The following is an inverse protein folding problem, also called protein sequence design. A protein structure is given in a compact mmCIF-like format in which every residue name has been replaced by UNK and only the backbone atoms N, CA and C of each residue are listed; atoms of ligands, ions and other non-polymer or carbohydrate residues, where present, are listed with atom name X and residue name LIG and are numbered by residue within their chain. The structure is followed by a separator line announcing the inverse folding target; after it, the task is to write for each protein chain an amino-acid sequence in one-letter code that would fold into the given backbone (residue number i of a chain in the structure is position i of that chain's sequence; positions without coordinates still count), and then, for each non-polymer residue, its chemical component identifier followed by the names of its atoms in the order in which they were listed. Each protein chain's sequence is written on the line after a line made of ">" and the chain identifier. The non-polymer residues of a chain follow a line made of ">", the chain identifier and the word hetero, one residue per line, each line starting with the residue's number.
data_IF_691471057575
#
_entry.id   IF_691471057575
#
_cell.length_a   1.000
_cell.length_b   1.000
_cell.length_c   1.000
_cell.angle_alpha   90.00
_cell.angle_beta   90.00
_cell.angle_gamma   90.00
#
_symmetry.space_group_name_H-M   'P 1'
#
loop_
_entity.id
_entity.type
_entity.pdbx_description
1 polymer ?
#
# COMPACT_ATOMS: atom_id res chain seq x y z
N UNK A 1 1.95 64.33 67.29
CA UNK A 1 1.66 63.08 67.63
C UNK A 1 0.73 62.49 66.77
N UNK A 2 0.92 61.40 65.84
CA UNK A 2 -0.53 60.62 64.82
C UNK A 2 -0.95 61.38 64.27
N UNK A 3 -1.52 60.98 63.13
CA UNK A 3 -1.15 60.22 62.63
C UNK A 3 -1.50 60.12 61.00
N UNK A 4 -0.78 60.12 59.92
CA UNK A 4 -1.90 60.41 58.13
C UNK A 4 -1.69 58.40 57.89
N UNK A 5 -2.62 57.97 58.11
CA UNK A 5 -3.31 56.57 57.58
C UNK A 5 -2.74 56.55 55.95
N UNK A 6 -1.82 55.91 55.64
CA UNK A 6 -1.42 55.55 54.17
C UNK A 6 -2.77 54.40 53.51
N UNK A 7 -3.12 55.17 52.75
CA UNK A 7 -4.25 54.54 51.44
C UNK A 7 -3.46 52.89 51.12
N UNK A 8 -3.73 52.14 51.83
CA UNK A 8 -3.27 51.38 50.74
C UNK A 8 -3.79 51.07 49.22
N UNK A 9 -2.82 51.45 48.33
CA UNK A 9 -3.23 50.67 46.82
C UNK A 9 -2.80 49.09 46.57
N UNK A 10 -3.89 48.59 46.14
CA UNK A 10 -3.95 46.97 46.35
C UNK A 10 -3.64 47.13 44.36
N UNK A 11 -2.28 47.13 44.57
CA UNK A 11 -1.99 46.64 42.93
C UNK A 11 -2.68 45.23 42.50
N UNK A 12 -3.43 45.23 41.40
CA UNK A 12 -4.15 44.19 41.02
C UNK A 12 -2.99 43.64 40.23
N UNK A 13 -2.35 42.62 40.47
CA UNK A 13 -1.75 41.57 39.92
C UNK A 13 -2.35 41.05 38.36
N UNK A 14 -1.53 41.46 37.06
CA UNK A 14 -2.38 40.64 35.94
C UNK A 14 -1.81 39.30 35.86
N UNK A 15 -2.63 38.28 36.42
CA UNK A 15 -2.25 37.00 36.47
C UNK A 15 -2.26 36.42 34.61
N UNK A 16 -0.99 36.24 34.34
CA UNK A 16 -0.75 35.91 33.10
C UNK A 16 -1.37 34.73 33.05
N UNK A 17 -2.17 34.57 32.25
CA UNK A 17 -2.96 33.40 31.71
C UNK A 17 -1.96 32.56 31.38
N UNK A 18 -1.18 31.49 31.51
CA UNK A 18 -0.76 30.51 30.82
C UNK A 18 -1.51 29.28 29.79
N UNK A 19 -0.89 29.53 28.54
CA UNK A 19 -1.97 28.21 27.42
C UNK A 19 -2.00 27.14 27.96
N UNK A 20 -0.64 26.78 29.23
CA UNK A 20 -0.92 25.32 29.21
C UNK A 20 -0.86 25.13 31.07
N UNK A 21 -1.45 23.96 31.06
CA UNK A 21 -0.98 23.60 32.68
C UNK A 21 -0.07 23.61 33.43
N UNK A 22 0.30 24.58 34.77
CA UNK A 22 1.50 24.24 35.67
C UNK A 22 1.31 23.08 36.19
N UNK A 23 2.53 22.69 36.28
CA UNK A 23 2.80 21.07 37.06
C UNK A 23 3.11 21.23 38.34
N UNK A 24 3.21 20.14 39.32
CA UNK A 24 3.43 20.49 40.50
C UNK A 24 5.38 19.73 40.18
N UNK A 25 5.99 20.63 40.88
CA UNK A 25 7.37 20.05 41.01
C UNK A 25 7.63 18.55 41.18
N UNK A 26 7.09 17.47 41.90
CA UNK A 26 6.91 15.98 41.90
C UNK A 26 6.20 15.57 40.71
N UNK A 27 5.56 15.69 39.42
CA UNK A 27 4.91 15.94 38.63
C UNK A 27 6.08 15.84 37.73
N UNK A 28 6.99 17.46 37.68
CA UNK A 28 8.08 17.66 36.47
C UNK A 28 9.03 17.15 36.52
N UNK A 29 9.52 16.27 38.05
CA UNK A 29 10.50 15.64 38.55
C UNK A 29 10.05 13.93 37.59
N UNK A 30 8.55 13.77 37.81
CA UNK A 30 8.83 12.39 37.15
C UNK A 30 8.26 12.33 35.89
N UNK A 31 7.89 13.31 35.07
CA UNK A 31 7.65 13.38 33.67
C UNK A 31 9.04 13.44 32.86
N UNK A 32 10.00 14.78 33.62
CA UNK A 32 11.20 14.49 33.06
C UNK A 32 12.32 12.88 33.12
N UNK A 33 11.85 12.42 34.32
CA UNK A 33 12.56 11.35 34.35
C UNK A 33 12.58 9.92 32.66
N UNK A 34 10.95 10.31 32.99
CA UNK A 34 10.48 8.97 31.79
C UNK A 34 11.68 9.44 30.12
N UNK A 35 11.81 11.06 30.38
CA UNK A 35 12.41 11.00 29.14
C UNK A 35 13.73 10.99 29.40
N UNK A 36 14.30 10.42 30.38
CA UNK A 36 16.57 10.60 30.77
C UNK A 36 16.18 11.55 31.21
N UNK A 37 15.80 12.80 31.58
CA UNK A 37 16.52 13.68 32.02
C UNK A 37 16.50 13.61 33.38
N UNK A 38 17.80 13.47 34.34
CA UNK A 38 17.72 13.69 35.77
C UNK A 38 17.57 14.95 36.59
N UNK A 39 16.78 15.40 37.53
CA UNK A 39 16.48 16.29 38.22
C UNK A 39 15.95 16.35 39.44
N UNK A 40 16.23 16.59 40.73
CA UNK A 40 15.88 16.72 41.46
C UNK A 40 14.87 17.83 42.07
N UNK A 41 14.27 17.36 43.53
CA UNK A 41 13.49 18.51 44.39
C UNK A 41 14.30 19.80 45.14
N UNK A 42 15.64 19.45 44.91
CA UNK A 42 16.73 20.50 45.78
C UNK A 42 17.17 21.25 44.34
N UNK A 43 17.24 20.61 43.10
CA UNK A 43 17.69 21.56 41.50
C UNK A 43 16.21 22.00 41.46
N UNK A 44 15.08 22.22 41.77
CA UNK A 44 13.91 22.65 41.35
C UNK A 44 13.89 23.93 42.48
N UNK A 45 14.13 23.97 43.69
CA UNK A 45 14.00 24.64 44.70
C UNK A 45 14.74 25.90 44.32
N UNK A 46 16.30 25.47 44.50
CA UNK A 46 16.67 26.28 43.75
C UNK A 46 18.24 26.40 42.70
N UNK A 47 18.07 26.50 41.50
CA UNK A 47 18.36 26.40 40.26
C UNK A 47 19.63 26.78 40.03
N UNK A 48 20.40 26.07 39.68
CA UNK A 48 22.09 26.52 39.36
C UNK A 48 21.83 26.63 37.68
N UNK A 49 22.66 27.63 37.06
CA UNK A 49 22.80 27.82 35.76
C UNK A 49 22.98 26.91 35.23
N UNK A 50 24.38 26.04 35.87
CA UNK A 50 25.13 24.90 35.00
C UNK A 50 24.26 23.96 35.19
N UNK A 51 23.41 23.92 36.22
CA UNK A 51 22.48 22.39 35.86
C UNK A 51 21.12 22.07 35.19
N UNK A 52 20.75 23.96 34.93
CA UNK A 52 19.62 24.09 34.32
C UNK A 52 20.15 23.93 32.36
N UNK A 53 21.43 24.15 32.68
CA UNK A 53 22.10 24.19 30.88
C UNK A 53 21.86 23.16 30.89
N UNK A 54 22.42 21.98 31.31
CA UNK A 54 22.53 20.68 31.16
C UNK A 54 21.05 20.03 31.03
N UNK A 55 20.38 20.68 31.51
CA UNK A 55 19.10 19.95 31.52
C UNK A 55 18.20 20.54 30.27
N UNK A 56 18.30 21.75 29.67
CA UNK A 56 18.37 22.01 28.16
C UNK A 56 18.52 21.56 27.70
N UNK A 57 19.95 21.35 27.13
CA UNK A 57 20.66 20.25 26.48
C UNK A 57 20.57 19.18 26.13
N UNK A 58 19.56 18.12 27.15
CA UNK A 58 19.11 16.81 27.11
C UNK A 58 17.89 16.72 26.60
N UNK A 59 16.90 17.98 26.84
CA UNK A 59 15.87 18.31 26.40
C UNK A 59 15.93 18.79 24.84
N UNK A 60 17.00 19.59 24.43
CA UNK A 60 17.09 19.72 23.37
C UNK A 60 17.35 18.50 22.04
N UNK A 61 17.92 17.70 23.11
CA UNK A 61 18.64 16.06 22.44
C UNK A 61 17.20 15.48 22.15
N UNK A 62 16.61 15.15 23.01
CA UNK A 62 15.11 14.54 23.18
C UNK A 62 13.79 14.90 22.23
N UNK A 63 14.14 16.33 22.30
CA UNK A 63 13.25 16.83 21.66
C UNK A 63 13.20 17.29 19.92
N UNK A 64 14.15 17.65 20.10
CA UNK A 64 14.42 17.89 18.93
C UNK A 64 15.36 17.20 17.99
N UNK A 65 16.37 16.26 18.48
CA UNK A 65 17.85 15.67 17.92
C UNK A 65 18.91 15.96 17.68
N UNK A 66 19.02 17.38 18.90
CA UNK A 66 19.96 18.17 18.59
C UNK A 66 21.09 17.95 19.62
N UNK A 67 22.23 16.88 19.53
CA UNK A 67 23.17 16.63 20.41
C UNK A 67 24.12 17.72 20.49
N UNK A 68 24.59 17.89 21.84
CA UNK A 68 25.65 18.93 22.70
C UNK A 68 26.44 19.42 21.80
N UNK A 69 26.91 18.16 21.40
CA UNK A 69 28.13 18.56 20.27
C UNK A 69 27.92 19.00 18.67
N UNK A 70 26.24 18.94 18.15
CA UNK A 70 26.25 19.71 17.35
C UNK A 70 25.98 21.67 17.23
N UNK A 71 25.95 22.32 18.86
CA UNK A 71 25.53 23.53 19.32
C UNK A 71 26.97 23.98 19.54
N UNK A 72 27.68 23.12 20.06
CA UNK A 72 29.19 23.64 20.19
C UNK A 72 30.00 23.84 19.28
N UNK A 73 29.87 22.73 18.26
CA UNK A 73 30.59 23.13 17.07
C UNK A 73 30.00 24.13 16.16
N UNK A 74 30.46 25.10 15.89
CA UNK A 74 29.82 25.90 14.42
C UNK A 74 31.27 25.70 13.60
N UNK A 75 30.85 25.32 12.36
CA UNK A 75 32.24 25.45 11.29
C UNK A 75 32.70 26.73 11.53
N UNK A 76 33.92 26.64 11.57
CA UNK A 76 34.70 27.84 11.15
C UNK A 76 34.78 29.04 9.79
N UNK A 77 34.09 28.10 9.18
CA UNK A 77 33.80 28.54 7.02
C UNK A 77 32.99 29.84 7.74
N UNK A 78 31.68 29.47 8.87
CA UNK A 78 30.43 30.12 8.91
C UNK A 78 31.52 31.51 9.46
N UNK A 79 32.57 31.28 10.22
CA UNK A 79 32.61 32.61 11.18
C UNK A 79 33.76 33.56 10.66
N UNK A 80 34.28 32.87 9.45
CA UNK A 80 34.66 33.69 8.42
C UNK A 80 34.84 35.37 8.57
N UNK A 81 33.80 36.15 8.66
CA UNK A 81 33.40 37.54 9.06
C UNK A 81 33.88 38.35 10.54
N UNK A 82 34.32 37.29 10.78
CA UNK A 82 34.45 37.59 12.18
C UNK A 82 36.64 37.70 12.59
N UNK A 83 37.25 38.69 13.45
CA UNK A 83 38.27 38.99 13.65
C UNK A 83 38.28 37.90 14.67
N UNK A 84 39.37 36.73 14.55
CA UNK A 84 39.76 35.58 15.60
C UNK A 84 38.92 34.95 15.74
N UNK A 85 38.11 34.02 14.43
CA UNK A 85 37.52 33.25 14.85
C UNK A 85 37.68 32.32 16.29
N UNK A 86 38.78 31.48 15.89
CA UNK A 86 39.21 30.49 17.52
C UNK A 86 38.87 31.25 18.49
N UNK A 87 38.80 32.29 19.29
CA UNK A 87 38.94 32.67 20.45
C UNK A 87 36.78 32.82 20.80
N UNK A 88 35.98 32.69 19.38
CA UNK A 88 34.68 33.21 19.17
C UNK A 88 34.10 31.82 19.28
N UNK A 89 34.60 30.33 18.99
CA UNK A 89 33.84 29.56 18.81
C UNK A 89 33.37 28.90 20.06
N UNK A 90 33.76 29.06 21.47
CA UNK A 90 32.92 28.61 22.37
C UNK A 90 31.57 29.88 22.43
N UNK A 91 32.09 31.17 22.29
CA UNK A 91 30.86 31.95 22.55
C UNK A 91 29.67 31.99 21.03
N UNK A 92 30.49 31.44 20.13
CA UNK A 92 29.15 31.31 19.14
C UNK A 92 28.60 29.85 19.25
N UNK A 93 28.95 28.71 19.67
CA UNK A 93 28.28 27.74 20.30
C UNK A 93 27.32 27.91 20.86
N UNK A 94 27.82 28.99 22.52
CA UNK A 94 26.68 29.24 23.34
C UNK A 94 25.28 30.07 22.78
N UNK A 95 25.48 31.18 21.67
CA UNK A 95 25.04 31.89 21.06
C UNK A 95 23.85 30.58 20.11
N UNK A 96 24.16 29.90 19.93
CA UNK A 96 23.67 28.81 18.53
C UNK A 96 23.03 27.82 19.72
N UNK A 97 23.42 27.30 20.43
CA UNK A 97 22.57 26.81 21.47
C UNK A 97 21.10 27.67 22.29
N UNK A 98 21.58 29.04 22.30
CA UNK A 98 20.45 29.86 22.92
C UNK A 98 19.45 29.89 21.49
N UNK A 99 19.81 29.92 20.26
CA UNK A 99 18.74 30.30 19.17
C UNK A 99 17.93 29.40 19.60
N UNK A 100 18.35 27.97 19.27
CA UNK A 100 17.80 26.82 19.40
C UNK A 100 17.24 26.51 20.13
N UNK A 101 17.38 26.81 21.41
CA UNK A 101 16.36 26.94 22.85
C UNK A 101 15.56 27.57 22.68
N UNK A 102 15.58 28.91 21.86
CA UNK A 102 14.66 29.88 21.98
C UNK A 102 13.30 29.48 20.97
N UNK A 103 13.86 29.42 19.70
CA UNK A 103 13.12 28.09 18.86
C UNK A 103 12.08 27.50 19.12
N UNK A 104 12.49 26.32 20.39
CA UNK A 104 12.21 25.21 20.63
C UNK A 104 10.93 25.96 21.59
N UNK A 105 11.43 26.89 22.64
CA UNK A 105 10.60 27.58 23.53
C UNK A 105 9.71 28.33 22.54
N UNK A 106 9.40 28.91 21.38
CA UNK A 106 8.28 29.63 20.82
C UNK A 106 7.38 28.51 20.04
N UNK A 107 8.05 27.44 19.93
CA UNK A 107 7.13 26.29 19.55
C UNK A 107 6.25 25.47 20.66
N UNK A 108 6.91 25.69 22.13
CA UNK A 108 6.09 25.18 23.19
C UNK A 108 5.32 26.36 23.93
N UNK A 109 5.33 27.29 23.24
CA UNK A 109 3.74 28.87 23.87
C UNK A 109 4.75 29.61 24.74
N UNK A 110 6.36 29.80 25.08
CA UNK A 110 6.83 30.70 26.07
C UNK A 110 8.14 31.89 24.60
N UNK A 111 7.01 32.57 24.82
CA UNK A 111 7.71 33.78 23.60
C UNK A 111 8.86 34.38 24.52
N UNK A 112 8.54 34.56 26.04
CA UNK A 112 9.40 35.57 26.43
C UNK A 112 10.91 34.74 27.14
N UNK A 113 11.10 33.96 26.48
CA UNK A 113 12.30 33.10 26.78
C UNK A 113 14.04 33.42 26.52
N UNK A 114 14.70 34.15 27.35
CA UNK A 114 16.02 34.72 27.05
C UNK A 114 16.96 34.29 28.08
N UNK A 115 18.67 35.29 27.64
CA UNK A 115 19.78 34.70 28.41
C UNK A 115 19.39 34.58 29.75
N UNK A 116 18.62 35.28 30.16
CA UNK A 116 18.32 35.88 31.77
C UNK A 116 18.05 34.36 32.39
N UNK A 117 16.95 33.36 31.84
CA UNK A 117 16.79 31.97 31.98
C UNK A 117 17.64 31.26 32.34
N UNK A 118 18.84 31.60 31.55
CA UNK A 118 20.10 30.55 31.34
C UNK A 118 20.75 30.49 32.35
N UNK A 119 21.41 32.21 32.60
CA UNK A 119 22.21 32.98 33.67
C UNK A 119 22.02 32.90 35.10
N UNK A 120 20.44 33.18 35.02
CA UNK A 120 20.25 33.40 36.77
C UNK A 120 18.64 32.66 36.48
N UNK A 121 18.67 31.70 36.81
CA UNK A 121 17.33 30.58 36.42
C UNK A 121 16.46 31.17 37.73
N UNK A 122 15.24 31.41 37.89
CA UNK A 122 14.36 31.03 38.93
C UNK A 122 13.44 30.35 38.74
N UNK A 123 13.17 29.74 40.05
CA UNK A 123 12.37 28.53 40.40
C UNK A 123 10.88 28.52 39.89
N UNK A 124 10.51 29.72 39.58
CA UNK A 124 9.05 30.07 39.15
C UNK A 124 9.17 30.31 37.65
N UNK A 125 10.00 30.51 37.15
CA UNK A 125 10.39 31.02 35.73
C UNK A 125 10.62 29.08 35.08
N UNK A 126 11.74 28.35 35.68
CA UNK A 126 11.89 27.47 35.54
C UNK A 126 10.87 26.41 35.29
N UNK A 127 10.07 26.47 36.72
CA UNK A 127 8.75 25.46 36.54
C UNK A 127 7.71 26.15 35.47
N UNK A 128 7.57 27.04 35.25
CA UNK A 128 6.84 27.05 34.28
C UNK A 128 7.12 26.69 33.13
N UNK A 129 8.82 26.85 32.50
CA UNK A 129 9.26 26.44 31.34
C UNK A 129 9.13 24.93 31.22
N UNK A 130 9.42 24.03 31.89
CA UNK A 130 9.77 22.96 32.06
C UNK A 130 8.33 22.13 32.12
N UNK A 131 7.02 22.81 32.19
CA UNK A 131 5.55 22.43 32.61
C UNK A 131 5.58 22.79 30.99
N UNK A 132 6.10 23.71 30.63
CA UNK A 132 5.40 23.94 29.03
C UNK A 132 6.08 22.82 27.96
N UNK A 133 7.35 22.68 28.53
CA UNK A 133 7.93 21.66 27.90
C UNK A 133 7.62 20.32 27.82
N UNK A 134 7.09 19.51 29.11
CA UNK A 134 6.28 18.82 29.32
C UNK A 134 5.35 18.42 28.45
N UNK A 135 4.13 19.73 28.14
CA UNK A 135 2.99 19.71 27.61
C UNK A 135 3.24 19.20 26.22
N UNK A 136 4.60 19.59 25.53
CA UNK A 136 4.54 19.71 24.11
C UNK A 136 4.99 18.34 24.19
N UNK A 137 5.65 17.85 24.88
CA UNK A 137 6.15 16.14 24.53
C UNK A 137 5.17 14.90 25.07
N UNK A 138 4.27 15.56 25.98
CA UNK A 138 2.95 14.47 25.87
C UNK A 138 1.75 14.72 24.39
N UNK A 139 2.03 15.91 23.81
CA UNK A 139 1.21 16.47 22.52
C UNK A 139 1.72 15.43 21.63
N UNK A 140 3.28 15.54 21.42
CA UNK A 140 4.07 14.89 20.68
C UNK A 140 3.62 13.45 20.39
N UNK A 141 3.41 12.80 21.44
CA UNK A 141 3.49 11.40 22.19
C UNK A 141 2.15 10.89 21.64
N UNK A 142 1.00 11.34 22.08
CA UNK A 142 0.10 11.34 21.33
C UNK A 142 -0.01 11.62 20.04
N UNK A 143 0.60 12.59 19.01
CA UNK A 143 0.12 12.60 17.72
C UNK A 143 1.21 11.46 17.04
N UNK A 144 2.50 11.24 17.66
CA UNK A 144 3.05 10.40 17.39
C UNK A 144 2.13 9.21 17.08
N UNK A 145 1.16 8.27 17.64
CA UNK A 145 0.73 7.47 16.93
C UNK A 145 -0.36 7.37 15.66
N UNK A 146 -0.51 8.88 15.40
CA UNK A 146 -1.45 9.14 13.79
C UNK A 146 -0.17 9.33 13.20
N UNK A 147 1.29 9.78 13.23
CA UNK A 147 1.87 9.87 12.05
C UNK A 147 2.77 8.38 12.18
N UNK A 148 2.81 7.62 13.43
CA UNK A 148 3.60 6.36 12.48
C UNK A 148 2.40 5.53 12.23
N UNK A 149 1.16 5.50 11.75
CA UNK A 149 0.65 5.14 11.38
C UNK A 149 0.73 5.47 9.60
N UNK A 150 0.85 6.51 9.27
CA UNK A 150 1.20 7.18 7.84
C UNK A 150 2.73 7.38 7.64
N UNK A 151 3.96 6.67 8.48
CA UNK A 151 5.01 6.40 8.19
C UNK A 151 5.21 5.23 7.47
N UNK A 152 4.31 3.97 8.80
CA UNK A 152 4.13 3.01 7.81
C UNK A 152 3.52 2.80 6.33
N UNK A 153 2.70 3.29 6.02
CA UNK A 153 1.81 3.86 4.99
C UNK A 153 2.88 4.11 3.72
N UNK A 154 3.77 5.06 3.84
CA UNK A 154 4.93 5.28 3.18
C UNK A 154 5.80 4.84 2.97
N UNK A 155 6.05 3.71 4.09
CA UNK A 155 7.47 3.15 4.40
C UNK A 155 6.71 1.67 2.92
N UNK A 156 5.49 0.89 3.31
CA UNK A 156 4.53 0.12 2.61
C UNK A 156 5.16 0.50 1.08
N UNK A 157 4.27 1.71 0.83
CA UNK A 157 3.89 2.07 -0.48
C UNK A 157 5.33 2.64 -1.14
N UNK A 158 6.47 3.26 -0.47
CA UNK A 158 8.20 2.71 -1.40
C UNK A 158 8.60 1.52 -1.17
N UNK A 159 8.04 0.75 -0.72
CA UNK A 159 8.48 -0.98 -0.82
C UNK A 159 7.96 -1.42 -2.36
N UNK A 160 6.23 -1.12 -2.26
CA UNK A 160 5.91 -1.77 -3.70
C UNK A 160 6.33 -0.81 -4.72
N UNK A 161 6.67 0.21 -4.72
CA UNK A 161 6.97 1.05 -5.69
C UNK A 161 8.32 0.20 -6.27
N UNK A 162 9.63 0.13 -5.23
CA UNK A 162 10.88 -0.51 -5.48
C UNK A 162 10.45 -1.78 -6.44
N UNK A 163 9.81 -3.12 -5.70
CA UNK A 163 9.08 -3.85 -6.30
C UNK A 163 8.67 -3.66 -7.67
N UNK A 164 7.62 -2.62 -8.02
CA UNK A 164 7.35 -2.73 -9.24
C UNK A 164 8.59 -1.83 -10.22
N UNK A 165 8.85 -1.01 -9.67
CA UNK A 165 10.53 -0.53 -10.88
C UNK A 165 11.35 -2.00 -11.30
N UNK A 166 11.42 -3.24 -10.13
CA UNK A 166 12.47 -4.12 -10.41
C UNK A 166 11.61 -5.08 -11.33
N UNK A 167 10.54 -4.96 -11.54
CA UNK A 167 9.87 -5.94 -12.09
C UNK A 167 9.37 -5.22 -13.78
N UNK A 168 9.20 -3.99 -13.61
CA UNK A 168 9.11 -2.81 -14.80
C UNK A 168 10.59 -3.46 -15.49
N UNK A 169 11.70 -3.33 -14.92
CA UNK A 169 13.25 -3.90 -16.04
C UNK A 169 13.51 -4.97 -16.16
N UNK A 170 12.75 -5.82 -14.92
CA UNK A 170 13.07 -7.53 -15.92
C UNK A 170 11.78 -7.52 -16.90
N UNK A 171 11.15 -7.16 -17.33
CA UNK A 171 9.67 -7.45 -18.15
C UNK A 171 10.84 -6.51 -19.56
N UNK A 172 11.20 -5.11 -19.10
CA UNK A 172 11.78 -4.52 -20.51
C UNK A 172 12.77 -5.52 -20.80
N UNK A 173 13.66 -6.01 -20.27
CA UNK A 173 14.95 -6.36 -20.25
C UNK A 173 14.33 -8.00 -21.22
N UNK A 174 13.77 -8.67 -20.82
CA UNK A 174 13.39 -9.76 -21.46
C UNK A 174 12.20 -9.62 -22.91
N UNK A 175 11.55 -8.22 -23.10
CA UNK A 175 11.11 -7.85 -23.95
C UNK A 175 12.08 -7.13 -25.58
N UNK A 176 13.15 -6.79 -24.55
CA UNK A 176 14.74 -6.12 -25.61
C UNK A 176 15.23 -7.32 -26.51
N UNK A 177 15.17 -8.65 -25.22
CA UNK A 177 16.24 -9.94 -25.47
C UNK A 177 15.20 -10.56 -26.65
N UNK A 178 13.61 -10.19 -26.38
CA UNK A 178 12.74 -11.09 -27.63
C UNK A 178 12.39 -10.18 -28.96
N UNK A 179 13.01 -9.07 -28.60
CA UNK A 179 12.85 -8.02 -29.93
C UNK A 179 14.41 -8.40 -30.86
N UNK A 180 15.63 -8.74 -30.19
CA UNK A 180 16.82 -8.93 -30.58
C UNK A 180 16.58 -10.54 -31.67
N UNK A 181 16.12 -11.06 -30.67
CA UNK A 181 16.09 -13.32 -31.09
C UNK A 181 15.12 -12.77 -32.32
N UNK A 182 13.81 -11.86 -32.19
CA UNK A 182 12.90 -11.85 -33.42
C UNK A 182 13.75 -11.23 -34.87
N UNK A 183 14.60 -10.30 -34.16
CA UNK A 183 15.60 -9.47 -35.57
C UNK A 183 16.48 -10.50 -36.05
N UNK A 184 17.02 -11.48 -34.70
CA UNK A 184 18.14 -12.54 -35.59
C UNK A 184 17.35 -13.74 -36.43
N UNK A 185 16.44 -13.77 -36.13
CA UNK A 185 15.64 -14.83 -36.86
C UNK A 185 14.35 -14.70 -38.14
N UNK A 186 14.83 -13.50 -38.33
CA UNK A 186 13.67 -12.73 -39.01
C UNK A 186 14.44 -12.47 -41.02
N UNK A 187 15.89 -12.73 -40.56
CA UNK A 187 16.38 -13.28 -42.22
C UNK A 187 16.45 -14.64 -42.76
N UNK A 188 16.75 -15.42 -41.65
CA UNK A 188 16.16 -16.63 -42.12
C UNK A 188 14.77 -17.22 -42.11
N UNK A 189 13.82 -17.23 -41.72
CA UNK A 189 12.79 -16.88 -41.90
C UNK A 189 12.03 -16.30 -43.25
N UNK A 190 12.96 -15.26 -43.85
CA UNK A 190 12.30 -14.92 -44.91
C UNK A 190 13.45 -15.65 -46.27
N UNK A 191 14.48 -16.40 -45.53
CA UNK A 191 14.69 -16.91 -46.69
C UNK A 191 14.20 -18.32 -46.96
N UNK A 192 13.63 -18.65 -46.07
CA UNK A 192 12.78 -20.28 -45.86
C UNK A 192 11.64 -19.86 -46.39
N UNK A 193 11.16 -18.90 -46.67
CA UNK A 193 9.52 -18.25 -47.28
C UNK A 193 10.34 -18.18 -49.24
N UNK A 194 11.21 -17.75 -49.18
CA UNK A 194 11.74 -17.55 -50.54
C UNK A 194 11.80 -19.09 -51.22
N UNK A 195 12.57 -19.81 -50.43
CA UNK A 195 13.12 -21.57 -50.76
C UNK A 195 11.80 -21.86 -51.04
N UNK A 196 10.18 -21.49 -50.07
CA UNK A 196 9.09 -22.46 -50.49
C UNK A 196 8.52 -21.65 -51.79
N UNK A 197 8.49 -20.76 -51.85
CA UNK A 197 7.59 -20.11 -52.88
C UNK A 197 8.58 -20.78 -54.52
N UNK A 198 9.98 -20.69 -54.13
CA UNK A 198 10.72 -21.31 -55.37
C UNK A 198 9.98 -22.71 -55.50
N UNK A 199 10.17 -23.59 -54.62
CA UNK A 199 9.76 -24.65 -54.75
C UNK A 199 8.44 -25.23 -54.82
N UNK A 200 7.04 -24.52 -54.31
CA UNK A 200 5.71 -24.30 -54.94
C UNK A 200 6.30 -23.83 -56.99
N UNK A 201 6.61 -23.12 -57.00
CA UNK A 201 6.99 -22.56 -58.08
C UNK A 201 7.34 -24.04 -59.32
N UNK A 202 8.50 -24.24 -58.79
CA UNK A 202 8.62 -25.61 -59.80
C UNK A 202 7.96 -26.82 -59.35
N UNK A 203 7.35 -27.11 -58.31
CA UNK A 203 5.73 -28.02 -58.48
C UNK A 203 5.09 -27.88 -59.10
N UNK A 204 4.23 -26.29 -59.63
CA UNK A 204 3.41 -26.38 -60.48
C UNK A 204 3.96 -26.28 -61.66
N UNK A 205 5.15 -25.72 -61.87
CA UNK A 205 5.79 -26.42 -63.38
C UNK A 205 5.88 -27.74 -63.74
N UNK A 206 6.42 -28.80 -62.72
CA UNK A 206 6.39 -30.11 -63.01
C UNK A 206 5.17 -30.61 -63.52
N UNK A 207 4.18 -30.20 -62.78
CA UNK A 207 2.55 -30.82 -62.37
C UNK A 207 2.06 -30.29 -63.84
N UNK A 208 2.09 -28.86 -64.21
CA UNK A 208 2.17 -28.67 -65.87
C UNK A 208 2.53 -29.82 -66.95
N UNK A 209 4.12 -29.70 -66.52
CA UNK A 209 4.55 -30.87 -67.65
C UNK A 209 4.28 -32.12 -67.52
N UNK A 210 3.43 -32.36 -66.59
CA UNK A 210 3.32 -33.71 -65.77
C UNK A 210 2.06 -34.24 -67.38
N UNK A 211 1.16 -32.99 -66.61
CA UNK A 211 -0.15 -33.22 -67.12
C UNK A 211 0.13 -32.79 -68.73
N UNK A 212 0.94 -32.38 -69.57
CA UNK A 212 0.99 -32.31 -70.91
C UNK A 212 1.82 -33.94 -71.25
N UNK A 213 2.91 -34.66 -70.50
CA UNK A 213 3.59 -35.89 -71.06
C UNK A 213 2.08 -36.79 -70.96
N UNK A 214 1.06 -36.42 -69.92
CA UNK A 214 0.02 -37.62 -69.85
C UNK A 214 -1.00 -37.19 -71.15
N UNK A 215 -1.21 -36.16 -71.23
CA UNK A 215 -2.12 -35.84 -72.71
C UNK A 215 -1.21 -36.26 -73.68
N UNK A 216 0.20 -36.39 -74.10
CA UNK A 216 0.54 -36.99 -75.26
C UNK A 216 0.88 -38.14 -75.47
N UNK A 217 0.80 -38.87 -73.95
CA UNK A 217 1.33 -40.48 -73.39
C UNK A 217 -0.50 -41.27 -74.13
N UNK A 218 -1.47 -40.46 -73.99
CA UNK A 218 -3.13 -41.45 -73.64
C UNK A 218 -3.19 -40.88 -75.57
N UNK A 219 -2.73 -39.45 -76.48
CA UNK A 219 -3.18 -39.21 -77.96
C UNK A 219 -1.81 -40.75 -77.88
N UNK A 220 -0.80 -40.89 -77.70
CA UNK A 220 0.07 -42.17 -78.78
C UNK A 220 -0.76 -43.54 -78.44
N UNK A 221 -1.43 -43.64 -76.75
CA UNK A 221 -2.23 -44.94 -76.73
C UNK A 221 -3.30 -45.34 -77.48
N UNK A 222 -3.69 -43.93 -78.10
CA UNK A 222 -5.29 -43.83 -78.99
C UNK A 222 -4.77 -44.16 -80.38
N UNK A 223 -3.80 -43.29 -80.89
CA UNK A 223 -3.13 -44.16 -81.86
C UNK A 223 -2.66 -45.25 -81.98
N UNK A 224 -2.03 -45.92 -81.46
CA UNK A 224 -1.74 -47.08 -80.74
C UNK A 224 -2.47 -48.14 -81.33
N UNK A 225 -4.14 -47.81 -80.78
CA UNK A 225 -5.16 -48.98 -80.86
C UNK A 225 -5.55 -48.56 -82.01
N UNK A 226 -6.13 -47.40 -83.14
CA UNK A 226 -6.22 -47.52 -84.04
C UNK A 226 -5.17 -48.22 -85.09
N UNK A 227 -3.54 -48.36 -84.94
CA UNK A 227 -2.62 -48.88 -85.46
C UNK A 227 -3.09 -50.31 -85.55
N UNK A 228 -3.09 -50.92 -84.33
CA UNK A 228 -3.61 -52.27 -83.85
C UNK A 228 -5.34 -52.68 -84.85
N UNK A 229 -5.66 -52.10 -85.03
CA UNK A 229 -7.37 -51.57 -85.77
C UNK A 229 -6.97 -52.24 -87.25
N UNK A 230 -5.83 -51.44 -87.64
CA UNK A 230 -5.74 -51.37 -89.06
C UNK A 230 -4.86 -52.60 -89.04
N UNK A 231 -3.57 -53.14 -88.38
CA UNK A 231 -2.96 -54.52 -88.38
C UNK A 231 -4.28 -55.24 -88.27
N UNK A 232 -4.78 -55.72 -87.70
CA UNK A 232 -6.45 -56.61 -87.83
C UNK A 232 -6.92 -56.62 -89.16
N UNK A 233 -7.16 -55.29 -89.82
CA UNK A 233 -8.56 -55.68 -90.99
C UNK A 233 -7.29 -55.68 -92.18
N UNK A 234 -6.02 -55.59 -92.23
CA UNK A 234 -5.18 -56.18 -92.92
C UNK A 234 -4.56 -57.58 -93.05
N UNK A 235 -4.72 -58.12 -91.71
CA UNK A 235 -4.41 -59.10 -91.24
C UNK A 235 -5.54 -60.21 -91.96
N UNK A 236 -6.58 -59.70 -91.77
CA UNK A 236 -8.57 -60.28 -92.56
C UNK A 236 -8.55 -60.43 -94.24
N UNK A 237 -7.56 -59.17 -94.49
CA UNK A 237 -7.21 -59.15 -95.86
C UNK A 237 -6.28 -60.07 -96.23
N UNK A 238 -5.03 -60.22 -95.84
CA UNK A 238 -3.89 -60.98 -95.77
C UNK A 238 -4.54 -62.80 -95.47
N UNK A 239 -5.33 -63.29 -94.72
CA UNK A 239 -5.57 -64.47 -94.89
C UNK A 239 -6.40 -64.43 -95.82
N UNK A 240 -7.49 -63.66 -96.15
CA UNK A 240 -8.49 -64.35 -97.81
C UNK A 240 -7.50 -64.38 -98.88
N UNK A 241 -6.33 -62.80 -98.77
CA UNK A 241 -5.80 -63.56 -99.93
C UNK A 241 -4.48 -64.89 -99.77
N UNK A 242 -3.89 -65.44 -98.59
CA UNK A 242 -3.53 -66.55 -98.37
C UNK A 242 -4.73 -67.95 -99.39
N UNK A 243 -5.79 -68.00 -98.60
CA UNK A 243 -6.70 -68.64 -98.74
C UNK A 243 -6.87 -68.51 -100.64
N UNK A 244 -7.18 -67.87 -101.00
CA UNK A 244 -6.90 -68.07 -102.87
C UNK A 244 -5.62 -68.58 -103.41
N UNK A 245 -4.50 -68.32 -102.90
CA UNK A 245 -2.80 -68.68 -103.14
C UNK A 245 -3.31 -70.36 -102.65
N UNK A 246 -3.41 -70.62 -101.56
CA UNK A 246 -3.51 -72.31 -101.49
C UNK A 246 -4.95 -72.81 -102.31
N UNK A 247 -5.79 -72.38 -102.74
CA UNK A 247 -6.41 -72.80 -103.85
C UNK A 247 -5.65 -72.99 -105.03
N UNK A 248 -4.97 -71.74 -105.43
CA UNK A 248 -4.01 -71.70 -106.97
C UNK A 248 -3.00 -73.16 -106.30
N UNK A 249 -2.42 -73.27 -105.34
CA UNK A 249 -1.33 -73.88 -104.89
C UNK A 249 -1.92 -75.41 -104.72
N UNK A 250 -3.01 -75.66 -104.74
CA UNK A 250 -3.39 -77.42 -104.97
C UNK A 250 -3.98 -77.91 -106.58
N UNK A 251 -2.62 -77.14 -107.60
CA UNK A 251 -2.71 -77.45 -108.70
C UNK A 251 -1.79 -77.89 -109.34
N UNK A 252 -0.63 -78.65 -108.51
CA UNK A 252 1.04 -78.78 -109.14
C UNK A 252 1.18 -80.07 -108.04
N UNK A 253 1.44 -81.13 -109.28
CA UNK A 253 1.57 -82.55 -109.07
C UNK A 253 3.17 -82.98 -108.92
N UNK A 254 3.31 -83.61 -107.54
CA UNK A 254 4.58 -84.63 -107.25
C UNK A 254 6.29 -84.70 -107.66
N UNK A 255 6.11 -85.01 -106.41
CA UNK A 255 7.25 -86.33 -106.47
C UNK A 255 8.88 -85.66 -106.41
N UNK A 256 9.72 -85.97 -104.88
CA UNK A 256 10.62 -86.72 -105.11
C UNK A 256 10.55 -87.96 -103.54
N UNK A 257 10.33 -88.94 -104.30
CA UNK A 257 10.33 -90.02 -102.74
C UNK A 257 11.87 -90.62 -102.46
N UNK A 258 12.74 -89.76 -102.84
CA UNK A 258 14.31 -90.05 -102.82
C UNK A 258 15.37 -89.26 -101.69
N UNK A 259 14.34 -87.99 -101.13
CA UNK A 259 15.00 -86.88 -100.23
C UNK A 259 14.22 -87.74 -98.56
N UNK A 260 12.92 -88.61 -98.61
CA UNK A 260 12.33 -88.92 -97.66
C UNK A 260 12.93 -89.29 -96.36
N UNK A 261 14.31 -89.92 -97.26
CA UNK A 261 14.83 -90.78 -96.63
C UNK A 261 15.84 -90.12 -95.47
N UNK A 262 17.01 -89.33 -96.14
CA UNK A 262 17.61 -88.59 -95.14
C UNK A 262 16.78 -87.13 -94.99
N UNK A 263 15.85 -86.43 -95.01
CA UNK A 263 15.12 -86.16 -94.10
C UNK A 263 14.92 -86.81 -93.21
N UNK A 264 14.12 -87.95 -92.73
CA UNK A 264 13.78 -88.65 -92.10
C UNK A 264 14.96 -88.91 -90.64
N UNK A 265 16.05 -88.69 -91.44
CA UNK A 265 17.02 -89.43 -90.26
C UNK A 265 17.68 -87.81 -89.25
N UNK A 266 18.04 -86.53 -90.20
CA UNK A 266 18.10 -85.08 -89.80
C UNK A 266 16.46 -84.90 -89.66
N UNK A 267 15.52 -85.24 -89.92
CA UNK A 267 14.41 -84.60 -89.17
C UNK A 267 14.10 -84.85 -87.97
N UNK A 268 14.53 -86.63 -87.76
CA UNK A 268 14.66 -87.09 -86.11
C UNK A 268 15.66 -86.34 -85.26
N UNK A 269 17.11 -85.92 -86.02
CA UNK A 269 18.07 -85.01 -85.19
C UNK A 269 17.16 -83.78 -84.85
N UNK A 270 17.02 -82.95 -85.95
CA UNK A 270 16.43 -81.52 -85.48
C UNK A 270 15.17 -82.19 -84.47
N UNK A 271 14.52 -83.11 -84.65
CA UNK A 271 12.99 -83.36 -83.61
C UNK A 271 13.88 -83.45 -82.29
N UNK A 272 14.60 -83.92 -81.83
CA UNK A 272 15.60 -84.67 -80.56
C UNK A 272 15.91 -82.90 -80.64
N UNK A 273 16.67 -82.28 -81.29
CA UNK A 273 17.29 -81.30 -80.77
C UNK A 273 15.99 -80.08 -80.21
N UNK A 274 15.52 -79.98 -81.42
CA UNK A 274 13.90 -78.86 -80.89
C UNK A 274 13.47 -79.55 -79.48
N UNK A 275 13.02 -80.89 -79.57
CA UNK A 275 12.84 -81.35 -78.18
C UNK A 275 13.70 -80.78 -76.61
N UNK A 276 14.99 -81.11 -76.89
CA UNK A 276 15.38 -80.37 -75.97
C UNK A 276 15.69 -78.81 -75.62
N UNK A 277 15.83 -77.98 -76.83
CA UNK A 277 15.73 -76.59 -77.01
C UNK A 277 14.14 -76.30 -76.51
N UNK A 278 12.68 -76.53 -76.67
CA UNK A 278 11.61 -76.32 -76.09
C UNK A 278 11.76 -76.72 -74.59
N UNK A 279 12.17 -77.77 -74.14
CA UNK A 279 12.88 -78.20 -72.93
C UNK A 279 13.59 -76.93 -72.21
N UNK A 280 14.73 -76.34 -72.69
CA UNK A 280 15.33 -75.97 -71.91
C UNK A 280 14.55 -73.99 -72.33
N UNK A 281 13.64 -74.02 -73.19
CA UNK A 281 13.06 -72.75 -73.00
C UNK A 281 11.88 -72.49 -72.27
N UNK A 282 11.10 -73.51 -71.75
CA UNK A 282 9.93 -74.15 -70.75
C UNK A 282 10.90 -73.72 -69.35
N UNK A 283 12.23 -74.42 -69.47
CA UNK A 283 12.72 -74.32 -68.23
C UNK A 283 13.39 -72.90 -67.94
N UNK A 284 13.69 -71.80 -68.89
CA UNK A 284 13.72 -70.30 -68.63
C UNK A 284 12.83 -69.77 -68.47
N UNK A 285 11.51 -70.37 -68.89
CA UNK A 285 10.51 -68.83 -68.53
C UNK A 285 9.75 -69.47 -67.52
N UNK A 286 9.82 -70.76 -66.30
CA UNK A 286 9.74 -71.25 -65.50
C UNK A 286 10.80 -70.17 -64.49
N UNK A 287 12.08 -70.39 -64.86
CA UNK A 287 12.81 -69.44 -63.78
C UNK A 287 12.56 -67.99 -63.76
N UNK A 288 12.17 -67.43 -65.31
CA UNK A 288 12.22 -65.97 -65.17
C UNK A 288 10.80 -65.45 -64.70
N UNK A 289 9.71 -66.33 -64.63
CA UNK A 289 8.56 -66.78 -64.02
C UNK A 289 8.77 -66.75 -62.11
N UNK A 290 9.94 -67.25 -62.15
CA UNK A 290 10.37 -67.77 -60.41
C UNK A 290 10.92 -66.05 -60.11
N UNK A 291 11.71 -65.14 -61.09
CA UNK A 291 12.71 -64.37 -60.51
C UNK A 291 11.80 -63.33 -60.39
N UNK A 292 10.34 -63.42 -61.26
CA UNK A 292 9.94 -62.06 -61.58
C UNK A 292 9.07 -61.89 -60.29
N UNK A 293 8.64 -63.50 -59.35
CA UNK A 293 7.90 -63.61 -58.20
C UNK A 293 8.57 -62.96 -56.95
N UNK A 294 9.78 -63.50 -57.08
CA UNK A 294 10.91 -62.83 -55.97
C UNK A 294 11.12 -61.74 -56.02
N UNK A 295 11.08 -61.05 -57.12
CA UNK A 295 11.76 -59.41 -57.07
C UNK A 295 10.23 -58.49 -57.01
N UNK A 296 8.91 -59.37 -57.07
CA UNK A 296 7.54 -58.72 -56.34
C UNK A 296 7.50 -58.97 -54.43
N UNK A 297 8.21 -60.15 -54.40
CA UNK A 297 8.42 -60.19 -52.68
C UNK A 297 9.39 -59.10 -52.22
N UNK A 298 10.38 -58.94 -52.89
CA UNK A 298 11.45 -57.62 -52.36
C UNK A 298 10.67 -56.67 -52.60
N UNK A 299 9.81 -56.02 -53.40
CA UNK A 299 9.26 -55.22 -53.33
C UNK A 299 8.36 -54.71 -51.73
N UNK A 300 7.38 -55.66 -52.05
CA UNK A 300 6.76 -56.33 -50.76
C UNK A 300 7.25 -56.03 -49.32
N UNK A 301 8.86 -56.55 -49.25
CA UNK A 301 8.84 -56.49 -48.31
C UNK A 301 9.96 -54.98 -48.11
N UNK A 302 10.25 -54.29 -49.30
CA UNK A 302 10.91 -53.10 -48.96
C UNK A 302 9.51 -52.14 -48.32
N UNK A 303 8.14 -51.80 -48.61
CA UNK A 303 7.20 -51.55 -48.91
C UNK A 303 6.77 -51.93 -47.31
N UNK A 304 6.76 -52.85 -46.80
CA UNK A 304 6.86 -53.55 -45.52
C UNK A 304 7.87 -52.36 -44.46
N UNK A 305 9.08 -52.43 -44.70
CA UNK A 305 10.20 -51.96 -44.04
C UNK A 305 9.47 -50.59 -43.74
N UNK A 306 9.26 -50.06 -45.07
CA UNK A 306 8.95 -48.38 -44.98
C UNK A 306 7.87 -47.62 -44.28
N UNK A 307 6.55 -48.64 -44.26
CA UNK A 307 5.82 -48.59 -43.36
C UNK A 307 6.04 -49.36 -41.51
N UNK A 308 7.06 -49.74 -41.18
CA UNK A 308 7.73 -50.01 -39.80
C UNK A 308 8.51 -48.93 -39.39
N UNK A 309 9.12 -48.25 -40.05
CA UNK A 309 9.75 -47.27 -40.29
C UNK A 309 8.89 -45.82 -39.36
N UNK A 310 7.63 -45.51 -40.27
CA UNK A 310 6.84 -45.12 -40.06
C UNK A 310 6.20 -45.21 -38.77
N UNK A 311 5.65 -46.35 -38.92
CA UNK A 311 4.47 -46.53 -37.22
C UNK A 311 5.66 -46.38 -36.30
N UNK A 312 7.82 -46.68 -36.03
CA UNK A 312 8.43 -46.26 -35.39
C UNK A 312 8.24 -44.90 -34.85
N UNK A 313 8.34 -44.03 -36.09
CA UNK A 313 7.88 -42.68 -35.51
C UNK A 313 7.18 -42.14 -35.11
N UNK A 314 5.82 -42.34 -35.61
CA UNK A 314 4.25 -42.00 -35.44
C UNK A 314 4.73 -42.62 -33.69
N UNK A 315 5.46 -43.69 -33.02
CA UNK A 315 5.15 -44.41 -31.60
C UNK A 315 6.17 -43.25 -30.77
N UNK A 316 7.21 -42.92 -31.61
CA UNK A 316 8.42 -41.71 -30.39
C UNK A 316 7.28 -40.45 -30.49
N UNK A 317 6.42 -40.06 -31.47
CA UNK A 317 5.98 -39.05 -31.16
C UNK A 317 4.94 -39.05 -30.29
N UNK A 318 3.82 -40.19 -30.22
CA UNK A 318 3.07 -40.82 -29.26
C UNK A 318 4.00 -40.53 -27.64
N UNK A 319 4.72 -41.32 -27.40
CA UNK A 319 6.06 -41.24 -26.14
C UNK A 319 5.75 -39.55 -25.83
N UNK A 320 6.22 -39.12 -26.88
CA UNK A 320 6.37 -37.52 -26.57
C UNK A 320 5.55 -36.93 -25.99
N UNK A 321 4.22 -37.24 -26.20
CA UNK A 321 2.90 -36.52 -26.14
C UNK A 321 2.52 -36.97 -24.97
N UNK A 322 2.84 -38.69 -24.49
CA UNK A 322 2.56 -38.97 -23.51
C UNK A 322 2.94 -38.28 -22.22
N UNK A 323 4.26 -38.06 -22.25
CA UNK A 323 5.62 -37.34 -21.55
C UNK A 323 4.83 -36.24 -20.83
N UNK A 324 4.46 -35.15 -22.18
CA UNK A 324 3.79 -34.01 -21.99
C UNK A 324 2.43 -33.84 -20.94
N UNK A 325 1.84 -34.93 -21.37
CA UNK A 325 0.41 -35.13 -20.47
C UNK A 325 0.75 -35.63 -19.45
N UNK A 326 2.15 -36.56 -19.21
CA UNK A 326 2.07 -36.60 -17.18
C UNK A 326 2.54 -35.40 -17.14
N UNK A 327 3.50 -34.91 -17.43
CA UNK A 327 3.81 -33.70 -17.12
C UNK A 327 2.58 -32.23 -16.75
N UNK A 328 1.95 -32.23 -17.32
CA UNK A 328 0.68 -31.22 -17.45
C UNK A 328 -0.31 -32.03 -16.07
N UNK A 329 -0.56 -33.06 -15.90
CA UNK A 329 -1.02 -33.65 -14.82
C UNK A 329 -0.69 -33.55 -13.74
N UNK A 330 0.44 -33.69 -13.52
CA UNK A 330 1.86 -33.54 -12.14
C UNK A 330 1.31 -31.99 -12.30
N UNK A 331 1.67 -30.90 -12.70
CA UNK A 331 1.28 -29.21 -12.86
C UNK A 331 -0.13 -28.99 -12.26
N UNK A 332 -1.20 -29.96 -12.78
CA UNK A 332 -2.78 -29.87 -12.54
C UNK A 332 -2.92 -30.03 -10.69
N UNK A 333 -2.49 -31.09 -10.86
CA UNK A 333 -2.33 -31.84 -9.51
C UNK A 333 -1.65 -30.83 -8.30
N UNK A 334 -0.36 -30.26 -8.60
CA UNK A 334 0.11 -29.25 -7.61
C UNK A 334 -0.76 -28.11 -7.82
N UNK A 335 -0.79 -27.39 -8.19
CA UNK A 335 -2.37 -26.13 -8.72
C UNK A 335 -3.36 -26.37 -7.57
N UNK A 336 -3.77 -27.89 -7.80
CA UNK A 336 -4.87 -28.54 -6.94
C UNK A 336 -4.54 -28.62 -5.57
N UNK A 337 -3.41 -28.83 -4.89
CA UNK A 337 -3.33 -28.52 -3.98
C UNK A 337 -3.21 -27.39 -3.05
N UNK A 338 -1.74 -26.25 -4.47
CA UNK A 338 -2.04 -25.02 -3.89
C UNK A 338 -3.42 -24.09 -3.62
N UNK A 339 -4.42 -24.46 -4.77
CA UNK A 339 -5.39 -24.19 -4.36
C UNK A 339 -6.47 -24.32 -3.04
N UNK A 340 -6.16 -25.70 -2.96
CA UNK A 340 -6.36 -26.36 -1.34
C UNK A 340 -6.23 -25.41 -0.21
N UNK A 341 -4.36 -25.48 -0.21
CA UNK A 341 -4.14 -24.35 1.03
C UNK A 341 -4.27 -22.66 0.67
N UNK A 342 -5.08 -22.42 -0.66
CA UNK A 342 -5.23 -20.88 -0.03
C UNK A 342 -6.52 -20.52 0.08
N UNK A 343 -7.15 -22.08 0.21
CA UNK A 343 -8.64 -21.96 0.52
C UNK A 343 -8.87 -22.17 1.76
N UNK A 344 -8.27 -22.98 2.17
CA UNK A 344 -8.15 -22.86 4.21
C UNK A 344 -7.42 -21.68 4.71
N UNK A 345 -6.51 -20.89 4.01
CA UNK A 345 -5.79 -19.31 4.26
C UNK A 345 -7.17 -18.64 4.66
N UNK A 346 -7.87 -18.31 3.06
CA UNK A 346 -9.20 -17.17 2.92
C UNK A 346 -9.95 -17.71 4.29
N UNK A 347 -10.35 -19.01 4.29
CA UNK A 347 -11.45 -19.59 5.47
C UNK A 347 -10.59 -18.88 6.74
N UNK A 348 -9.52 -18.91 7.23
CA UNK A 348 -9.18 -18.66 8.97
C UNK A 348 -9.56 -16.86 8.50
N UNK A 349 -8.54 -16.03 7.52
CA UNK A 349 -8.66 -14.95 7.70
C UNK A 349 -10.19 -14.49 7.39
N UNK A 350 -11.43 -14.80 7.08
CA UNK A 350 -12.84 -15.13 7.31
C UNK A 350 -13.18 -15.15 8.40
N UNK A 351 -12.87 -16.10 9.03
CA UNK A 351 -13.03 -16.36 10.97
C UNK A 351 -12.57 -14.99 11.51
N UNK A 352 -11.13 -14.53 11.45
CA UNK A 352 -10.69 -13.45 11.68
C UNK A 352 -11.69 -12.47 11.77
N UNK A 353 -11.77 -11.71 10.30
CA UNK A 353 -12.74 -10.75 10.12
C UNK A 353 -14.21 -10.44 10.89
N UNK A 354 -14.88 -11.84 10.82
CA UNK A 354 -15.73 -12.19 11.32
C UNK A 354 -15.81 -11.74 13.07
N UNK A 355 -14.71 -12.29 13.89
CA UNK A 355 -14.41 -12.03 15.14
C UNK A 355 -13.89 -10.73 15.65
N UNK A 356 -13.39 -9.89 14.64
CA UNK A 356 -13.26 -8.42 14.40
C UNK A 356 -14.60 -7.68 14.95
N UNK A 357 -15.27 -7.94 13.54
CA UNK A 357 -16.30 -7.09 13.64
C UNK A 357 -17.18 -7.26 14.45
N UNK A 358 -17.53 -8.95 15.11
CA UNK A 358 -18.54 -9.15 16.13
C UNK A 358 -17.86 -8.26 17.36
N UNK A 359 -16.54 -8.05 17.66
CA UNK A 359 -15.80 -7.34 18.67
C UNK A 359 -16.06 -6.34 18.25
N UNK A 360 -15.74 -5.62 17.06
CA UNK A 360 -16.66 -4.29 17.22
C UNK A 360 -17.91 -3.83 17.12
N UNK A 361 -19.10 -4.92 17.01
CA UNK A 361 -20.31 -4.48 17.13
C UNK A 361 -20.52 -4.25 18.58
N UNK A 362 -19.59 -5.17 19.41
CA UNK A 362 -19.67 -5.55 20.90
C UNK A 362 -19.54 -3.97 21.44
N UNK A 363 -18.62 -3.10 21.17
CA UNK A 363 -17.83 -1.99 21.68
C UNK A 363 -18.77 -1.18 21.52
N UNK A 364 -19.49 -0.94 20.03
CA UNK A 364 -20.01 0.09 19.63
C UNK A 364 -21.21 0.38 20.33
N UNK A 365 -22.04 -1.15 20.68
CA UNK A 365 -23.08 -1.34 21.54
C UNK A 365 -23.34 -0.79 22.53
N UNK A 366 -21.89 -1.02 23.33
CA UNK A 366 -21.43 -0.55 24.78
C UNK A 366 -20.75 0.91 24.94
N UNK A 367 -20.47 1.55 23.80
CA UNK A 367 -20.18 3.21 23.48
C UNK A 367 -21.49 3.92 23.59
N UNK A 368 -22.29 3.25 22.92
CA UNK A 368 -23.95 3.67 22.74
C UNK A 368 -24.75 3.50 23.69
N UNK A 369 -24.88 2.40 24.53
CA UNK A 369 -25.52 2.41 25.97
C UNK A 369 -24.70 2.94 26.87
N UNK A 370 -23.45 3.56 27.27
CA UNK A 370 -22.41 4.83 28.06
C UNK A 370 -22.96 6.04 27.59
N UNK A 371 -23.23 6.07 26.28
CA UNK A 371 -23.59 7.23 25.87
C UNK A 371 -24.65 8.15 26.74
N UNK A 372 -25.51 6.79 26.29
CA UNK A 372 -27.06 7.34 26.36
C UNK A 372 -27.55 7.36 28.15
N UNK A 373 -26.85 6.50 28.81
CA UNK A 373 -26.57 6.94 30.32
C UNK A 373 -25.91 7.74 30.49
N UNK A 374 -24.77 8.49 30.17
CA UNK A 374 -24.12 10.05 30.36
C UNK A 374 -25.26 11.06 30.16
N UNK A 375 -26.17 10.69 29.11
CA UNK A 375 -26.49 11.78 28.37
C UNK A 375 -27.95 11.68 29.89
N UNK A 376 -28.66 10.91 30.37
CA UNK A 376 -29.89 10.78 31.08
C UNK A 376 -29.17 11.65 32.04
N UNK A 377 -27.92 11.02 32.78
CA UNK A 377 -27.78 11.62 34.36
C UNK A 377 -27.32 13.40 33.58
N UNK A 378 -26.79 13.71 32.91
CA UNK A 378 -26.31 15.04 32.51
C UNK A 378 -27.71 16.12 32.55
N UNK A 379 -29.10 15.17 31.83
CA UNK A 379 -30.51 15.57 32.12
C UNK A 379 -31.01 16.08 33.02
N UNK A 380 -30.52 14.62 33.69
CA UNK A 380 -31.04 14.70 35.66
C UNK A 380 -30.42 15.78 36.43
N UNK A 381 -28.78 15.87 35.99
CA UNK A 381 -27.98 16.81 36.65
C UNK A 381 -28.75 18.00 36.14
N UNK A 382 -28.76 18.50 35.19
CA UNK A 382 -29.02 19.89 34.38
C UNK A 382 -30.48 20.27 35.30
N UNK A 383 -31.58 19.23 35.63
CA UNK A 383 -32.66 19.46 35.84
C UNK A 383 -32.68 19.55 37.55
N UNK A 384 -31.89 19.06 38.11
CA UNK A 384 -31.51 19.45 39.64
C UNK A 384 -30.64 20.93 40.03
N UNK A 385 -29.87 21.49 38.88
CA UNK A 385 -29.45 22.44 38.73
C UNK A 385 -30.19 23.60 38.55
N UNK A 386 -31.19 23.56 37.46
CA UNK A 386 -32.17 24.10 37.53
C UNK A 386 -33.02 24.35 38.91
N UNK A 387 -33.61 23.21 39.10
CA UNK A 387 -33.90 23.45 40.42
C UNK A 387 -33.60 24.68 41.45
N UNK A 388 -32.11 23.83 42.13
CA UNK A 388 -31.29 24.83 43.06
C UNK A 388 -31.17 25.97 42.43
N UNK A 389 -31.19 26.48 41.39
CA UNK A 389 -30.83 27.77 40.59
C UNK A 389 -32.05 28.89 40.94
N UNK A 390 -33.79 28.02 40.48
CA UNK A 390 -34.79 28.35 41.08
C UNK A 390 -34.56 28.94 42.76
N UNK A 391 -34.56 28.15 43.30
CA UNK A 391 -34.77 27.53 45.04
C UNK A 391 -33.59 29.16 45.23
N UNK A 392 -32.79 29.11 44.74
CA UNK A 392 -31.24 30.27 45.05
C UNK A 392 -31.87 31.29 44.46
N UNK A 393 -32.89 32.32 43.42
CA UNK A 393 -33.43 33.01 43.36
C UNK A 393 -34.19 33.33 44.00
N UNK A 394 -34.98 32.54 44.72
CA UNK A 394 -36.04 32.77 45.36
C UNK A 394 -35.85 33.34 46.84
N UNK A 395 -34.58 32.69 47.34
CA UNK A 395 -33.65 32.53 48.37
C UNK A 395 -33.55 34.49 48.28
N UNK A 396 -32.30 34.51 47.09
CA UNK A 396 -31.96 35.71 46.96
C UNK A 396 -33.39 36.88 47.08
N UNK A 397 -34.57 37.11 46.36
CA UNK A 397 -35.32 37.80 46.63
C UNK A 397 -35.66 37.87 47.92
N UNK A 398 -36.19 36.98 48.95
CA UNK A 398 -36.50 36.83 50.31
C UNK A 398 -35.32 37.85 50.98
N UNK A 399 -34.19 37.50 50.79
CA UNK A 399 -33.33 38.50 51.59
C UNK A 399 -32.88 39.86 51.18
N UNK A 400 -33.01 40.23 49.99
CA UNK A 400 -33.27 41.32 49.14
C UNK A 400 -34.18 42.12 49.60
N UNK A 401 -36.17 41.67 50.07
CA UNK A 401 -36.89 42.27 50.74
C UNK A 401 -36.51 42.39 52.07
N UNK A 402 -36.32 41.55 53.30
CA UNK A 402 -35.68 41.36 53.99
C UNK A 402 -34.62 42.68 54.95
N UNK A 403 -33.34 42.99 53.55
CA UNK A 403 -32.78 43.84 54.10
C UNK A 403 -33.18 45.07 53.61
N UNK A 404 -34.52 45.05 52.53
CA UNK A 404 -35.55 46.61 52.72
C UNK A 404 -35.79 47.06 53.83
N UNK A 405 -36.61 45.76 54.50
CA UNK A 405 -37.57 45.88 55.38
C UNK A 405 -36.55 46.37 56.64
N UNK A 406 -35.34 46.13 56.77
CA UNK A 406 -34.40 46.23 58.15
C UNK A 406 -33.92 47.50 57.76
N UNK A 407 -33.58 47.58 56.68
CA UNK A 407 -33.32 49.51 55.84
C UNK A 407 -34.27 50.54 56.45
N UNK A 408 -35.89 50.34 55.99
CA UNK A 408 -36.81 51.12 56.49
C UNK A 408 -36.92 51.02 57.80
N UNK A 409 -36.56 49.75 58.84
CA UNK A 409 -36.48 50.00 60.17
C UNK A 409 -35.57 50.76 60.73
N UNK A 410 -34.30 50.43 60.39
CA UNK A 410 -33.26 51.27 60.82
C UNK A 410 -33.49 52.72 61.08
N UNK A 411 -34.03 53.44 59.23
CA UNK A 411 -34.65 54.70 59.17
C UNK A 411 -35.63 55.00 60.25
N UNK A 412 -36.49 54.53 60.92
CA UNK A 412 -37.77 54.41 61.44
C UNK A 412 -36.72 54.75 62.78
N UNK A 413 -36.08 54.09 63.23
CA UNK A 413 -35.40 54.33 64.32
C UNK A 413 -34.24 54.52 64.69
N UNK A 414 -33.73 55.70 63.50
CA UNK A 414 -32.68 57.10 63.39
C UNK A 414 -34.12 57.81 63.84
N UNK A 415 -34.94 58.52 63.29
CA UNK A 415 -35.87 58.99 63.47
C UNK A 415 -36.66 59.25 64.79
N UNK A 416 -37.24 58.13 65.22
CA UNK A 416 -37.55 58.51 66.84
C UNK A 416 -36.22 58.52 67.85
N UNK A 417 -34.75 58.00 67.45
CA UNK A 417 -33.69 58.44 68.13
C UNK A 417 -33.05 60.06 68.41
N UNK A 418 -33.93 60.42 66.86
CA UNK A 418 -33.49 61.84 66.64
C UNK A 418 -34.35 62.39 67.48
N UNK A 419 -35.94 62.29 67.70
CA UNK A 419 -36.66 63.07 68.03
C UNK A 419 -36.73 62.54 69.32
N UNK A 420 -36.59 61.74 70.33
CA UNK A 420 -35.98 61.08 71.37
C UNK A 420 -34.96 61.96 72.13
N UNK A 421 -34.12 62.22 70.89
CA UNK A 421 -32.65 63.19 71.71
C UNK A 421 -32.96 64.38 71.96
N UNK A 422 -34.24 64.89 70.76
CA UNK A 422 -34.42 66.53 70.95
C UNK A 422 -35.41 66.37 71.77
N UNK A 423 -36.38 65.33 72.54
CA UNK A 423 -37.22 65.59 73.34
C UNK A 423 -36.30 65.90 74.88
N UNK A 424 -35.20 64.99 74.88
CA UNK A 424 -33.97 65.00 76.62
C UNK A 424 -33.20 66.19 75.96
N UNK A 425 -33.33 66.92 74.68
CA UNK A 425 -32.82 68.15 74.97
C UNK A 425 -33.23 69.62 75.73
N UNK A 426 -34.68 69.52 75.09
CA UNK A 426 -35.90 70.28 75.03
C UNK A 426 -35.93 69.97 77.12
N UNK A 427 -36.20 69.22 77.29
CA UNK A 427 -36.26 68.62 78.99
C UNK A 427 -35.22 69.46 79.72
N UNK A 428 -33.76 68.93 78.71
CA UNK A 428 -32.88 69.52 79.70
C UNK A 428 -32.45 71.35 79.56
N UNK A 429 -33.05 71.64 78.55
CA UNK A 429 -33.29 73.26 78.69
C UNK A 429 -34.44 73.40 79.27
N UNK A 430 -35.77 72.57 79.69
CA UNK A 430 -36.53 73.26 80.39
C UNK A 430 -36.29 73.44 81.97
N UNK A 431 -35.62 72.09 82.24
CA UNK A 431 -35.27 71.94 83.56
C UNK A 431 -34.43 73.13 84.05
N UNK A 432 -33.11 73.38 83.10
CA UNK A 432 -32.16 74.66 83.46
C UNK A 432 -32.81 75.68 83.51
N UNK A 433 -34.07 76.47 82.71
CA UNK A 433 -34.28 77.66 82.97
C UNK A 433 -35.63 77.19 84.40
N UNK A 434 -35.39 76.50 84.85
CA UNK A 434 -36.45 76.20 86.19
C UNK A 434 -35.48 76.21 86.97
N UNK A 435 -34.33 75.76 86.96
CA UNK A 435 -33.12 75.83 87.45
C UNK A 435 -32.94 77.50 87.41
N UNK A 436 -32.64 78.26 86.70
CA UNK A 436 -32.48 79.48 86.61
C UNK A 436 -33.46 80.28 87.24
N UNK A 437 -34.84 80.08 87.15
CA UNK A 437 -35.86 80.89 87.52
C UNK A 437 -36.14 80.37 89.37
N UNK A 438 -35.52 79.21 89.90
CA UNK A 438 -35.41 78.92 91.13
C UNK A 438 -34.21 79.79 91.76
N UNK A 439 -33.22 79.80 90.81
CA UNK A 439 -31.76 80.77 91.45
C UNK A 439 -32.28 82.08 91.73
N UNK A 440 -32.86 82.47 90.70
CA UNK A 440 -33.53 83.86 90.55
C UNK A 440 -35.11 84.45 91.34
N UNK A 441 -35.74 83.19 92.02
CA UNK A 441 -36.86 83.21 92.94
C UNK A 441 -35.57 83.40 94.06
N UNK A 442 -34.62 82.77 94.05
CA UNK A 442 -33.76 82.89 95.69
C UNK A 442 -33.16 84.22 95.46
N UNK A 443 -32.63 84.55 94.27
CA UNK A 443 -31.85 85.84 94.49
C UNK A 443 -33.63 86.92 94.63
N UNK A 444 -34.37 86.75 94.37
CA UNK A 444 -35.40 87.39 94.84
C UNK A 444 -35.83 87.66 96.09
N UNK A 445 -36.08 86.45 96.69
CA UNK A 445 -36.07 86.15 98.22
C UNK A 445 -35.04 86.85 98.73
N UNK A 446 -33.38 86.25 98.60
CA UNK A 446 -32.41 86.95 99.43
C UNK A 446 -32.82 88.72 99.01
N UNK A 447 -33.29 89.58 97.94
CA UNK A 447 -33.25 90.60 98.13
C UNK A 447 -34.83 91.19 98.55
N UNK A 448 -35.62 90.26 98.99
CA UNK A 448 -36.87 91.09 99.85
C UNK A 448 -36.73 90.85 101.21
N UNK A 449 -35.57 90.10 101.69
CA UNK A 449 -35.24 89.94 102.87
C UNK A 449 -34.19 90.26 103.82
N UNK A 450 -33.70 91.64 103.45
CA UNK A 450 -32.62 92.46 103.64
C UNK A 450 -31.41 91.36 104.41
N UNK A 451 -31.00 90.16 103.85
CA UNK A 451 -29.72 89.25 104.24
C UNK A 451 -29.27 89.37 103.17
N UNK A 452 -27.55 89.98 103.62
CA UNK A 452 -26.48 89.49 103.31
C UNK A 452 -26.08 88.44 102.63
N UNK A 453 -26.06 88.42 101.58
CA UNK A 453 -25.54 87.43 100.56
C UNK A 453 -23.64 86.82 100.77
N UNK A 454 -23.57 86.48 101.72
CA UNK A 454 -21.75 85.46 101.26
C UNK A 454 -22.34 84.10 101.70
N UNK A 455 -21.91 84.14 100.18
CA UNK A 455 -21.06 82.81 99.34
C UNK A 455 -22.17 81.45 99.81
N UNK A 456 -21.87 80.55 98.79
CA UNK A 456 -21.30 79.93 97.55
C UNK A 456 -21.62 79.46 96.36
#
# INVERSE_FOLDING_TARGET
>A
MYGMKKRKTEKHNPKSVNTFPLLSTREIISALRDISVSLTEEDMAHPSAQRMMTVYEVILDQVVGLPRQSCTNVPLDEMDFLPYPDIHQESAGHAAFLRELVRLMAVVGINDFSMRELRKPEAPGVRRILSAVINFIRFREGSMSALDQKMRQSEELLEERMRLIHEHEQMKERLEALRVQRSQEQPEIEERERENEELQGQLRALLAEQGRLTAETDGLKERKAQLIERIQSLQEEFTLCQEENEVLRARIVHSPEKIQQEIKETSMRLSETKSLIVGSEQREREMRGRVAGLSQVDDDIRTCLQTLEECLDLRQRVNHQEQKVQEALETIEWKKKKGRELEVRRQQVERQIRMSEEKMGRLHKGQETRMSQTRERMEELNRKHEEVWIERDEIEKKIEASRNEIKVMNAEMDTVTKEAEAYVGMLRTDYHQLEAQIIRYQEEIASALDLDTSRS
#
